data_IF_476627104948
#
_entry.id   IF_476627104948
#
_cell.length_a   1.000
_cell.length_b   1.000
_cell.length_c   1.000
_cell.angle_alpha   90.00
_cell.angle_beta   90.00
_cell.angle_gamma   90.00
#
_symmetry.space_group_name_H-M   'P 1'
#
loop_
_entity.id
_entity.type
_entity.pdbx_description
1 polymer ?
#
# COMPACT_ATOMS: atom_id res chain seq x y z
N UNK A 1 -55.21 37.28 -30.02
CA UNK A 1 -53.83 36.45 -30.17
C UNK A 1 -54.09 36.41 -28.76
N UNK A 2 -54.32 35.31 -28.17
CA UNK A 2 -53.82 34.99 -26.60
C UNK A 2 -52.96 34.39 -26.13
N UNK A 3 -52.05 35.25 -25.86
CA UNK A 3 -50.69 34.65 -25.11
C UNK A 3 -50.97 34.01 -23.78
N UNK A 4 -51.26 32.70 -23.68
CA UNK A 4 -51.34 31.75 -22.45
C UNK A 4 -49.37 31.55 -21.95
N UNK A 5 -48.99 33.09 -20.87
CA UNK A 5 -48.32 32.90 -19.89
C UNK A 5 -48.20 31.29 -19.14
N UNK A 6 -47.92 30.25 -19.92
CA UNK A 6 -47.30 29.05 -18.71
C UNK A 6 -46.65 29.92 -17.78
N UNK A 7 -46.99 29.76 -16.22
CA UNK A 7 -46.15 29.68 -15.32
C UNK A 7 -45.36 28.99 -14.84
N UNK A 8 -43.85 29.01 -15.89
CA UNK A 8 -43.05 28.05 -15.57
C UNK A 8 -42.44 28.19 -14.16
N UNK A 9 -42.85 27.52 -13.01
CA UNK A 9 -41.99 27.73 -11.57
C UNK A 9 -40.96 26.99 -11.65
N UNK A 10 -40.10 27.98 -12.06
CA UNK A 10 -38.67 27.74 -11.87
C UNK A 10 -38.33 27.05 -10.26
N UNK A 11 -38.40 25.45 -10.46
CA UNK A 11 -38.22 24.71 -8.95
C UNK A 11 -36.07 24.86 -8.82
N UNK A 12 -36.48 26.13 -8.43
CA UNK A 12 -34.59 26.19 -8.31
C UNK A 12 -34.66 25.31 -6.82
N UNK A 13 -33.74 24.09 -7.14
CA UNK A 13 -33.09 22.76 -6.28
C UNK A 13 -32.30 23.80 -5.45
N UNK A 14 -32.44 24.46 -4.24
CA UNK A 14 -31.90 24.33 -3.06
C UNK A 14 -30.75 23.62 -2.49
N UNK A 15 -30.39 23.14 -2.81
CA UNK A 15 -29.48 21.80 -1.95
C UNK A 15 -29.73 22.42 -0.52
N UNK A 16 -30.18 21.63 0.32
CA UNK A 16 -29.81 21.35 1.67
C UNK A 16 -28.51 21.81 2.42
N UNK A 17 -27.95 22.80 2.98
CA UNK A 17 -26.69 22.58 3.85
C UNK A 17 -26.64 22.03 4.88
N UNK A 18 -26.30 21.14 5.09
CA UNK A 18 -25.91 20.03 6.42
C UNK A 18 -25.21 20.29 7.40
N UNK A 19 -24.23 20.36 6.55
CA UNK A 19 -23.02 21.37 7.51
C UNK A 19 -22.47 22.78 7.15
N UNK A 20 -22.72 23.57 8.52
CA UNK A 20 -22.55 24.72 8.03
C UNK A 20 -21.03 25.50 8.50
N UNK A 21 -19.95 25.06 8.75
CA UNK A 21 -18.94 24.79 8.50
C UNK A 21 -18.03 24.02 8.35
N UNK A 22 -17.39 23.46 6.99
CA UNK A 22 -16.39 22.67 6.80
C UNK A 22 -15.31 22.83 5.78
N UNK A 23 -14.35 22.07 5.63
CA UNK A 23 -12.94 22.68 4.40
C UNK A 23 -13.61 21.05 3.60
N UNK A 24 -13.03 21.21 2.58
CA UNK A 24 -12.89 20.68 1.10
C UNK A 24 -11.42 20.73 0.98
N UNK A 25 -10.41 19.58 1.15
CA UNK A 25 -9.21 19.37 0.91
C UNK A 25 -8.98 18.83 -0.78
N UNK A 26 -8.37 19.23 -1.61
CA UNK A 26 -7.49 18.51 -2.77
C UNK A 26 -6.15 18.39 -2.57
N UNK A 27 -5.66 17.16 -2.56
CA UNK A 27 -4.75 16.55 -2.11
C UNK A 27 -3.61 16.17 -2.87
N UNK A 28 -2.64 16.87 -2.98
CA UNK A 28 -1.52 16.86 -4.16
C UNK A 28 0.27 15.92 -3.55
N UNK A 29 1.08 15.80 -4.08
CA UNK A 29 2.37 15.32 -3.57
C UNK A 29 3.19 16.09 -2.72
N UNK A 30 2.90 17.55 -3.29
CA UNK A 30 4.07 18.76 -3.02
C UNK A 30 2.88 20.27 -1.84
N UNK A 31 1.39 19.67 -2.57
CA UNK A 31 0.91 20.77 -2.08
C UNK A 31 -0.56 20.60 -1.43
N UNK A 32 -1.29 20.90 -0.86
CA UNK A 32 -2.96 20.80 -0.16
C UNK A 32 -3.40 22.26 -0.63
N UNK A 33 -4.37 21.74 -1.39
CA UNK A 33 -5.81 22.75 -1.64
C UNK A 33 -6.80 22.92 -0.57
N UNK A 34 -6.84 23.93 0.27
CA UNK A 34 -8.37 23.86 1.19
C UNK A 34 -8.98 24.68 0.89
N UNK A 35 -10.19 24.84 1.23
CA UNK A 35 -11.68 25.89 0.39
C UNK A 35 -12.14 25.66 2.11
N UNK A 36 -12.48 26.55 2.97
CA UNK A 36 -13.57 26.48 3.89
C UNK A 36 -14.65 26.99 3.88
N UNK A 37 -16.02 26.38 3.09
CA UNK A 37 -17.28 26.98 3.55
C UNK A 37 -17.99 27.21 4.36
N UNK A 38 -18.32 28.54 4.96
CA UNK A 38 -18.81 28.99 6.45
C UNK A 38 -20.76 29.58 5.70
N UNK A 39 -21.54 29.18 6.54
CA UNK A 39 -23.16 29.67 5.95
C UNK A 39 -23.42 29.95 7.34
N UNK A 40 -23.81 31.32 6.89
CA UNK A 40 -24.66 32.17 8.22
C UNK A 40 -26.08 31.90 8.59
N UNK A 41 -26.46 32.31 9.10
CA UNK A 41 -28.29 32.05 10.04
C UNK A 41 -28.95 32.56 8.40
N UNK A 42 -28.42 33.29 7.62
CA UNK A 42 -29.52 33.73 6.49
C UNK A 42 -29.02 32.88 5.13
N UNK A 43 -28.57 31.43 5.50
CA UNK A 43 -28.16 30.66 4.34
C UNK A 43 -26.91 31.33 3.55
N UNK A 44 -26.45 32.05 3.78
CA UNK A 44 -25.26 32.62 2.28
C UNK A 44 -23.71 32.19 3.34
N UNK A 45 -23.69 31.42 2.08
CA UNK A 45 -22.00 30.75 2.17
C UNK A 45 -21.20 31.32 1.54
N UNK A 46 -19.98 31.64 2.48
CA UNK A 46 -18.65 32.32 2.34
C UNK A 46 -17.65 31.33 2.04
N UNK A 47 -16.67 31.24 1.14
CA UNK A 47 -15.50 30.39 1.12
C UNK A 47 -13.94 31.72 2.00
N UNK A 48 -13.38 30.49 2.09
CA UNK A 48 -11.82 30.80 2.57
C UNK A 48 -11.33 29.67 1.84
N UNK A 49 -10.13 30.28 1.25
CA UNK A 49 -9.27 29.62 0.72
C UNK A 49 -7.99 29.74 0.25
N UNK A 50 -7.01 28.91 0.40
CA UNK A 50 -5.62 28.80 0.41
C UNK A 50 -4.93 27.58 -0.27
N UNK A 51 -4.17 27.78 -0.12
CA UNK A 51 -2.81 26.75 -0.63
C UNK A 51 -1.71 26.57 0.24
N UNK A 52 -1.70 25.31 1.24
CA UNK A 52 -0.21 24.66 1.59
C UNK A 52 0.54 23.91 1.24
N UNK A 53 1.36 23.61 2.22
CA UNK A 53 2.50 23.10 1.68
C UNK A 53 2.32 21.48 2.07
N UNK A 54 2.65 20.18 1.55
CA UNK A 54 2.73 18.64 2.06
C UNK A 54 3.68 18.48 3.23
N UNK A 55 4.95 19.38 3.07
CA UNK A 55 6.35 19.48 4.13
C UNK A 55 5.13 19.68 5.71
N UNK A 56 5.62 18.84 6.92
CA UNK A 56 5.34 19.33 7.93
C UNK A 56 4.74 20.37 8.54
N UNK A 57 5.48 21.14 8.41
CA UNK A 57 5.62 22.75 8.50
C UNK A 57 4.15 23.13 7.96
N UNK A 58 3.78 22.95 6.70
CA UNK A 58 2.62 23.23 5.89
C UNK A 58 1.11 22.70 6.57
N UNK A 59 1.71 21.43 6.76
CA UNK A 59 0.39 20.42 7.31
C UNK A 59 -0.08 21.18 9.08
N UNK A 60 1.16 21.78 9.70
CA UNK A 60 0.52 22.40 11.09
C UNK A 60 -0.22 23.93 10.56
N UNK A 61 0.78 24.53 9.56
CA UNK A 61 -0.11 25.95 8.61
C UNK A 61 -1.74 25.56 8.56
N UNK A 62 -1.45 24.46 8.23
CA UNK A 62 -3.22 23.80 7.74
C UNK A 62 -3.86 23.84 8.79
N UNK A 63 -3.62 22.94 9.83
CA UNK A 63 -4.00 22.50 11.04
C UNK A 63 -4.53 23.62 12.04
N UNK A 64 -3.31 24.76 11.86
CA UNK A 64 -3.28 26.12 12.87
C UNK A 64 -4.88 27.16 12.05
N UNK A 65 -4.89 26.87 10.41
CA UNK A 65 -5.81 27.73 10.03
C UNK A 65 -6.94 27.33 10.01
N UNK A 66 -7.51 25.90 10.13
CA UNK A 66 -8.71 25.18 10.01
C UNK A 66 -9.09 25.94 11.77
N UNK A 67 -7.97 25.79 12.42
CA UNK A 67 -8.29 26.29 14.23
C UNK A 67 -9.17 27.59 14.72
N UNK A 68 -8.37 28.31 13.47
CA UNK A 68 -8.78 29.81 13.62
C UNK A 68 -10.23 30.26 12.96
N UNK A 69 -10.37 29.39 12.18
CA UNK A 69 -11.87 29.45 11.42
C UNK A 69 -12.48 28.23 11.62
N UNK A 70 -12.07 27.54 13.63
CA UNK A 70 -13.05 26.96 13.96
C UNK A 70 -13.70 25.81 13.36
N UNK A 71 -13.12 25.33 12.10
CA UNK A 71 -13.82 24.21 10.85
C UNK A 71 -12.72 22.84 11.78
N UNK A 72 -13.73 21.69 12.41
CA UNK A 72 -13.74 20.77 12.97
C UNK A 72 -14.19 19.36 11.76
N UNK A 73 -14.74 20.01 10.86
CA UNK A 73 -15.06 18.63 9.63
C UNK A 73 -14.52 19.39 8.40
N UNK A 74 -13.48 17.79 8.36
CA UNK A 74 -12.89 18.19 6.73
C UNK A 74 -12.74 17.16 5.81
N UNK A 75 -13.09 17.10 4.70
CA UNK A 75 -13.16 16.09 3.85
C UNK A 75 -12.46 16.40 2.51
N UNK A 76 -11.74 15.31 2.38
CA UNK A 76 -10.53 14.69 1.08
C UNK A 76 -11.16 13.75 0.33
N UNK A 77 -9.85 13.98 -1.09
CA UNK A 77 -9.94 12.63 -2.09
C UNK A 77 -8.49 11.65 -1.43
N UNK A 78 -9.31 10.09 -1.32
CA UNK A 78 -7.96 9.30 -1.08
C UNK A 78 -7.38 8.92 -2.34
N UNK A 79 -6.94 9.67 -2.98
CA UNK A 79 -5.98 9.82 -4.36
C UNK A 79 -4.54 9.22 -3.66
N UNK A 80 -3.95 7.73 -4.49
CA UNK A 80 -3.36 7.45 -3.72
C UNK A 80 -2.68 7.58 -2.62
N UNK A 81 -1.63 7.80 -2.14
CA UNK A 81 -1.09 7.85 -0.68
C UNK A 81 -1.05 9.24 0.45
N UNK A 82 -1.08 10.15 -0.75
CA UNK A 82 -0.67 11.27 -0.11
C UNK A 82 -1.62 12.28 0.61
N UNK A 83 -2.79 11.59 1.08
CA UNK A 83 -3.99 12.06 1.74
C UNK A 83 -3.18 11.24 3.15
N UNK A 84 -2.68 10.49 3.61
CA UNK A 84 -2.25 9.73 4.68
C UNK A 84 -1.32 10.30 5.93
N UNK A 85 -0.32 11.26 5.34
CA UNK A 85 0.30 12.12 6.47
C UNK A 85 -0.60 13.77 6.73
N UNK A 86 -1.89 13.86 5.71
CA UNK A 86 -2.17 15.22 5.83
C UNK A 86 -3.86 14.27 6.92
N UNK A 87 -4.27 13.40 7.15
CA UNK A 87 -5.40 12.23 7.98
C UNK A 87 -4.43 12.06 9.18
N UNK A 88 -3.31 11.82 8.98
CA UNK A 88 -2.70 11.35 10.60
C UNK A 88 -2.46 13.02 11.01
N UNK A 89 -2.06 13.95 10.44
CA UNK A 89 -1.90 15.45 11.37
C UNK A 89 -3.16 15.64 11.66
N UNK A 90 -4.25 15.90 11.29
CA UNK A 90 -5.47 16.18 11.58
C UNK A 90 -6.52 15.63 12.62
N UNK A 91 -6.26 13.98 12.25
CA UNK A 91 -6.88 13.00 13.49
C UNK A 91 -5.87 13.50 15.28
N UNK A 92 -4.90 13.69 15.06
CA UNK A 92 -4.58 14.26 16.32
C UNK A 92 -4.56 15.62 16.82
N UNK A 93 -5.48 16.50 16.09
CA UNK A 93 -5.92 17.30 16.44
C UNK A 93 -7.28 18.03 16.54
N UNK A 94 -8.02 16.88 17.30
CA UNK A 94 -9.40 16.33 17.00
C UNK A 94 -10.47 16.85 15.66
N UNK A 95 -9.89 16.80 14.67
CA UNK A 95 -10.48 17.14 13.41
C UNK A 95 -11.23 15.84 12.96
N UNK A 96 -12.49 15.65 12.72
CA UNK A 96 -13.56 14.81 11.87
C UNK A 96 -13.03 15.08 10.52
N UNK A 97 -12.05 13.78 9.68
CA UNK A 97 -11.64 13.68 8.77
C UNK A 97 -12.57 12.32 7.61
N UNK A 98 -13.22 13.05 6.73
CA UNK A 98 -13.93 12.17 5.91
C UNK A 98 -12.90 11.58 4.79
N UNK A 99 -12.80 10.92 4.60
CA UNK A 99 -11.97 10.22 3.58
C UNK A 99 -13.17 9.80 2.39
N UNK A 100 -13.10 10.39 1.03
CA UNK A 100 -13.82 10.14 -0.02
C UNK A 100 -12.96 9.47 -1.05
N UNK A 101 -13.85 8.29 -1.96
CA UNK A 101 -13.13 7.60 -2.91
C UNK A 101 -13.14 8.92 -4.07
N UNK A 102 -12.55 9.33 -5.06
CA UNK A 102 -12.40 9.83 -6.14
C UNK A 102 -13.89 9.91 -7.10
N UNK A 103 -14.27 8.57 -7.00
CA UNK A 103 -15.30 8.37 -7.93
C UNK A 103 -16.44 9.12 -7.66
N UNK A 104 -17.24 9.56 -6.17
CA UNK A 104 -17.81 10.28 -5.57
C UNK A 104 -18.21 11.35 -6.07
N UNK A 105 -16.59 12.21 -5.58
CA UNK A 105 -16.02 13.58 -6.04
C UNK A 105 -15.74 14.14 -7.04
N UNK A 106 -15.70 13.31 -8.09
CA UNK A 106 -15.13 13.89 -9.47
C UNK A 106 -15.97 14.74 -10.11
N UNK A 107 -15.51 15.99 -10.62
CA UNK A 107 -16.56 16.89 -11.09
C UNK A 107 -16.80 16.67 -12.43
N UNK A 108 -17.83 17.58 -12.67
CA UNK A 108 -18.13 17.17 -14.22
C UNK A 108 -17.70 18.36 -15.03
N UNK A 109 -17.29 17.86 -16.57
CA UNK A 109 -16.51 18.23 -16.99
C UNK A 109 -16.21 20.02 -17.46
N UNK A 110 -15.08 20.75 -17.56
CA UNK A 110 -15.29 21.53 -17.25
C UNK A 110 -13.48 22.38 -17.08
N UNK A 111 -13.05 23.64 -17.13
CA UNK A 111 -11.88 24.15 -16.75
C UNK A 111 -10.96 23.35 -15.28
N UNK A 112 -10.60 22.74 -15.04
CA UNK A 112 -10.17 21.73 -13.54
C UNK A 112 -9.11 22.85 -13.26
N UNK A 113 -9.31 23.51 -11.91
CA UNK A 113 -7.84 23.94 -11.26
C UNK A 113 -8.21 23.36 -9.66
N UNK A 114 -7.16 22.91 -9.17
CA UNK A 114 -6.93 22.82 -8.08
C UNK A 114 -7.99 23.75 -6.56
N UNK A 115 -8.47 24.52 -7.08
CA UNK A 115 -9.00 25.17 -6.35
C UNK A 115 -10.68 25.26 -6.49
N UNK A 116 -10.46 24.78 -7.99
CA UNK A 116 -12.05 24.46 -7.94
C UNK A 116 -12.71 23.10 -7.42
N UNK A 117 -11.71 22.42 -7.37
CA UNK A 117 -11.73 20.77 -6.84
C UNK A 117 -11.91 21.15 -5.48
N UNK A 118 -11.02 21.53 -4.66
CA UNK A 118 -11.02 21.75 -3.47
C UNK A 118 -12.73 22.41 -3.17
N UNK A 119 -12.59 23.49 -3.88
CA UNK A 119 -14.08 24.21 -3.48
C UNK A 119 -15.06 22.86 -3.93
N UNK A 120 -15.30 22.30 -4.86
CA UNK A 120 -16.31 21.00 -5.14
C UNK A 120 -16.21 20.35 -4.11
N UNK A 121 -15.25 19.65 -3.44
CA UNK A 121 -15.05 19.04 -2.41
C UNK A 121 -15.84 19.78 -1.32
N UNK A 122 -15.55 20.72 -0.70
CA UNK A 122 -16.17 21.49 0.44
C UNK A 122 -17.88 21.59 -0.20
N UNK A 123 -18.32 21.74 -1.34
CA UNK A 123 -19.85 21.95 -1.54
C UNK A 123 -20.16 20.68 -1.18
N UNK A 124 -19.71 19.33 -1.99
CA UNK A 124 -20.45 18.33 -1.75
C UNK A 124 -20.60 17.96 -0.78
N UNK A 125 -19.68 18.40 0.32
CA UNK A 125 -19.26 18.00 1.81
C UNK A 125 -20.52 18.67 2.53
N UNK A 126 -20.76 19.84 1.83
CA UNK A 126 -21.29 20.93 2.88
C UNK A 126 -23.21 20.31 3.08
N UNK A 127 -23.35 19.38 1.70
CA UNK A 127 -24.77 19.53 1.56
C UNK A 127 -24.94 17.38 1.31
N UNK A 128 -23.87 17.19 2.20
CA UNK A 128 -23.69 15.59 2.79
C UNK A 128 -23.75 14.59 1.38
N UNK A 129 -23.44 14.98 0.25
CA UNK A 129 -23.35 14.27 -0.96
C UNK A 129 -22.11 13.51 -1.20
N UNK A 130 -21.04 13.32 0.07
CA UNK A 130 -19.95 12.57 -0.22
C UNK A 130 -20.45 11.24 0.66
N UNK A 131 -19.99 10.39 -0.12
CA UNK A 131 -20.09 8.78 0.45
C UNK A 131 -18.37 8.68 1.28
N UNK A 132 -18.49 8.54 2.69
CA UNK A 132 -17.64 8.53 3.50
C UNK A 132 -16.91 7.25 3.08
N UNK A 133 -15.79 6.82 2.89
CA UNK A 133 -14.49 5.69 3.04
C UNK A 133 -14.71 4.68 4.42
N UNK A 134 -14.82 3.71 4.70
CA UNK A 134 -13.95 3.31 5.66
C UNK A 134 -12.51 3.30 6.45
N UNK A 135 -12.28 4.09 7.32
CA UNK A 135 -10.90 4.28 7.72
C UNK A 135 -10.49 3.78 8.93
N UNK A 136 -9.68 2.76 8.97
CA UNK A 136 -9.70 2.02 10.48
C UNK A 136 -8.98 2.41 11.36
N UNK A 137 -9.11 2.29 12.71
CA UNK A 137 -8.26 2.85 13.82
C UNK A 137 -6.77 2.72 13.59
N UNK A 138 -5.53 3.67 13.90
CA UNK A 138 -4.31 3.99 13.68
C UNK A 138 -3.39 2.14 13.78
N UNK A 139 -4.16 1.88 15.46
CA UNK A 139 -3.21 0.28 14.81
C UNK A 139 -3.31 -0.50 14.16
N UNK A 140 -4.63 -0.69 13.79
CA UNK A 140 -4.90 -1.65 12.64
C UNK A 140 -4.56 -0.96 11.16
N UNK A 141 -4.34 0.27 11.13
CA UNK A 141 -3.76 0.95 9.94
C UNK A 141 -2.64 0.42 9.91
N UNK A 142 -1.69 0.08 10.85
CA UNK A 142 -0.24 -0.19 11.07
C UNK A 142 0.15 -1.58 11.00
N UNK A 143 -0.71 -2.23 11.30
CA UNK A 143 -1.01 -3.58 11.41
C UNK A 143 -0.93 -4.37 9.92
N UNK A 144 -2.21 -3.68 9.03
CA UNK A 144 -2.48 -3.74 8.00
C UNK A 144 -1.29 -3.53 6.80
N UNK A 145 -0.44 -2.65 7.50
CA UNK A 145 0.70 -2.42 6.20
C UNK A 145 2.04 -3.33 6.30
N UNK A 146 2.01 -3.57 7.65
CA UNK A 146 3.18 -4.83 8.10
C UNK A 146 2.73 -5.82 7.17
N UNK A 147 1.70 -6.63 7.85
CA UNK A 147 0.41 -8.16 7.28
C UNK A 147 0.90 -7.68 5.62
N UNK A 148 0.39 -6.63 4.82
CA UNK A 148 0.84 -6.54 3.69
C UNK A 148 2.15 -6.41 2.85
N UNK A 149 3.48 -5.67 3.71
CA UNK A 149 4.52 -5.80 3.21
C UNK A 149 5.21 -7.57 3.51
N UNK A 150 4.71 -7.86 4.91
CA UNK A 150 4.93 -9.79 4.92
C UNK A 150 4.59 -10.29 3.55
N UNK A 151 3.05 -10.38 3.35
CA UNK A 151 3.01 -11.22 2.39
C UNK A 151 3.79 -11.11 0.71
N UNK A 152 4.08 -9.40 0.79
CA UNK A 152 4.85 -9.40 -0.46
C UNK A 152 6.76 -10.17 -0.08
N UNK A 153 7.01 -10.07 0.57
CA UNK A 153 8.41 -10.58 1.58
C UNK A 153 8.23 -12.05 1.27
N UNK A 154 7.05 -12.77 1.30
CA UNK A 154 6.84 -14.42 1.44
C UNK A 154 6.78 -14.60 -0.48
N UNK A 155 5.89 -13.86 -0.97
CA UNK A 155 5.93 -13.87 -2.31
C UNK A 155 7.45 -13.77 -3.24
N UNK A 156 8.27 -12.81 -2.80
CA UNK A 156 9.81 -12.71 -3.10
C UNK A 156 10.47 -13.79 -3.03
N UNK A 157 10.26 -14.64 -1.79
CA UNK A 157 11.08 -15.82 -1.57
C UNK A 157 10.70 -16.80 -2.01
N UNK A 158 9.32 -17.18 -2.61
CA UNK A 158 8.55 -17.93 -3.50
C UNK A 158 9.55 -17.92 -4.93
N UNK A 159 9.57 -16.43 -4.97
CA UNK A 159 10.43 -16.29 -6.77
C UNK A 159 11.76 -16.76 -6.51
N UNK A 160 12.72 -16.37 -5.44
CA UNK A 160 13.74 -17.04 -5.88
C UNK A 160 13.74 -18.64 -5.25
N UNK A 161 12.88 -19.11 -4.57
CA UNK A 161 13.23 -20.15 -4.40
C UNK A 161 12.87 -21.02 -5.91
N UNK A 162 12.00 -20.82 -6.87
CA UNK A 162 11.86 -20.65 -8.04
C UNK A 162 12.52 -20.30 -9.33
N UNK A 163 13.62 -19.24 -9.05
CA UNK A 163 14.80 -19.08 -9.38
C UNK A 163 15.95 -20.32 -9.30
N UNK A 164 16.03 -20.65 -7.89
CA UNK A 164 17.09 -21.60 -7.56
C UNK A 164 16.68 -23.06 -8.09
N UNK A 165 15.23 -23.22 -7.48
CA UNK A 165 14.88 -24.67 -8.38
C UNK A 165 15.28 -24.91 -10.20
N UNK A 166 15.39 -23.55 -10.71
CA UNK A 166 15.31 -23.77 -12.40
C UNK A 166 16.79 -23.62 -12.78
N UNK A 167 17.78 -23.43 -11.62
CA UNK A 167 19.14 -23.42 -11.78
C UNK A 167 19.73 -25.18 -11.52
N UNK A 168 18.88 -25.52 -10.76
CA UNK A 168 19.12 -26.97 -10.31
C UNK A 168 19.08 -28.08 -11.40
N UNK A 169 17.38 -27.56 -12.07
CA UNK A 169 17.19 -28.18 -13.03
C UNK A 169 17.40 -28.46 -14.64
N UNK A 170 17.91 -27.01 -14.97
CA UNK A 170 18.61 -27.14 -15.61
C UNK A 170 20.49 -27.57 -15.56
N UNK A 171 20.87 -27.65 -14.61
CA UNK A 171 21.82 -28.44 -14.06
C UNK A 171 21.69 -29.96 -13.97
N UNK A 172 20.70 -30.91 -14.46
CA UNK A 172 20.07 -32.08 -14.27
C UNK A 172 20.26 -32.67 -12.65
N UNK A 173 20.54 -31.44 -11.95
CA UNK A 173 19.93 -31.77 -10.43
C UNK A 173 18.91 -32.09 -9.66
N UNK A 174 18.53 -33.28 -9.64
CA UNK A 174 17.15 -33.60 -8.93
C UNK A 174 16.63 -33.83 -7.60
N UNK A 175 17.33 -32.63 -6.81
CA UNK A 175 17.15 -32.38 -5.45
C UNK A 175 15.84 -32.71 -4.96
N UNK A 176 14.53 -31.76 -6.33
CA UNK A 176 13.48 -32.18 -6.30
C UNK A 176 12.64 -33.33 -5.83
N UNK A 177 13.17 -34.46 -6.40
CA UNK A 177 12.62 -35.71 -6.72
C UNK A 177 13.02 -36.47 -5.33
N UNK A 178 14.18 -36.32 -4.63
CA UNK A 178 14.42 -36.85 -3.36
C UNK A 178 14.28 -36.16 -1.95
N UNK A 179 14.23 -34.73 -2.17
CA UNK A 179 13.64 -34.24 -0.74
C UNK A 179 12.27 -33.61 -1.17
N UNK A 180 11.51 -33.45 -0.27
CA UNK A 180 10.05 -32.79 0.01
C UNK A 180 10.17 -31.42 0.29
N UNK A 181 11.63 -30.85 0.44
CA UNK A 181 12.07 -29.96 0.44
C UNK A 181 13.25 -29.66 0.25
N UNK A 182 13.52 -29.47 -0.95
CA UNK A 182 14.88 -28.88 -1.50
C UNK A 182 15.86 -27.42 -0.92
N UNK A 183 14.77 -26.61 -0.21
CA UNK A 183 15.75 -25.41 0.50
C UNK A 183 15.81 -26.20 2.39
N UNK A 184 15.59 -27.53 2.01
CA UNK A 184 16.07 -27.83 3.61
C UNK A 184 17.47 -28.07 4.47
N UNK A 185 17.77 -28.41 5.34
CA UNK A 185 18.81 -28.73 5.72
C UNK A 185 19.72 -29.64 5.04
N UNK A 186 19.24 -31.06 4.71
CA UNK A 186 20.54 -32.01 3.69
C UNK A 186 20.45 -31.22 2.32
N UNK A 187 19.46 -30.88 1.59
CA UNK A 187 19.43 -30.25 0.31
C UNK A 187 20.18 -29.24 0.15
N UNK A 188 20.32 -28.28 1.05
CA UNK A 188 20.65 -27.20 1.08
C UNK A 188 21.94 -27.78 1.22
N UNK A 189 22.65 -27.69 2.30
CA UNK A 189 24.05 -28.46 2.71
C UNK A 189 25.45 -29.06 1.02
N UNK A 190 24.04 -30.47 0.53
CA UNK A 190 24.67 -30.90 -1.03
C UNK A 190 25.07 -29.67 -1.78
N UNK A 191 23.68 -28.55 -2.01
CA UNK A 191 23.54 -27.46 -2.83
C UNK A 191 24.89 -26.74 -2.65
N UNK A 192 25.29 -26.43 -0.98
CA UNK A 192 26.25 -25.50 -0.86
C UNK A 192 27.14 -26.50 -0.99
N UNK A 193 27.53 -27.39 -1.09
CA UNK A 193 28.91 -28.25 -1.46
C UNK A 193 28.90 -28.49 -2.44
N UNK A 194 28.10 -28.94 -3.79
CA UNK A 194 27.99 -28.50 -5.38
C UNK A 194 28.82 -27.31 -5.84
N UNK A 195 28.18 -26.20 -5.35
CA UNK A 195 28.70 -24.59 -5.58
C UNK A 195 29.77 -24.36 -5.12
N UNK A 196 30.76 -24.88 -4.25
CA UNK A 196 32.26 -24.83 -3.67
C UNK A 196 32.76 -25.73 -4.42
N UNK A 197 32.51 -27.33 -4.90
CA UNK A 197 32.97 -27.65 -5.52
C UNK A 197 32.39 -28.42 -6.37
N UNK A 198 32.11 -27.22 -7.70
CA UNK A 198 31.66 -27.56 -8.93
C UNK A 198 32.74 -29.02 -9.79
N UNK A 199 31.64 -29.82 -10.41
CA UNK A 199 32.29 -30.89 -10.73
C UNK A 199 33.50 -32.34 -10.13
N UNK A 200 33.47 -31.99 -8.76
CA UNK A 200 33.61 -33.25 -7.89
C UNK A 200 32.89 -34.46 -7.54
N UNK A 201 33.14 -35.70 -7.84
CA UNK A 201 32.49 -36.86 -6.86
C UNK A 201 32.55 -36.73 -5.89
N UNK A 202 31.51 -36.58 -4.84
CA UNK A 202 31.50 -36.67 -3.69
C UNK A 202 30.49 -37.53 -2.67
N UNK A 203 30.49 -38.39 -2.10
CA UNK A 203 29.65 -39.08 -1.08
C UNK A 203 28.37 -38.15 -0.21
N UNK A 204 27.35 -38.12 -0.45
CA UNK A 204 26.12 -37.51 -0.04
C UNK A 204 25.60 -38.00 1.19
N UNK A 205 26.23 -39.00 2.03
CA UNK A 205 25.65 -39.81 3.02
C UNK A 205 26.13 -38.76 4.58
N UNK A 206 27.05 -37.67 4.15
CA UNK A 206 27.35 -36.98 5.01
C UNK A 206 26.64 -35.79 5.79
N UNK A 207 25.83 -35.41 4.21
CA UNK A 207 24.73 -34.43 4.10
C UNK A 207 23.49 -34.57 4.78
N UNK A 208 23.62 -35.87 4.86
CA UNK A 208 22.19 -36.62 4.54
C UNK A 208 21.39 -36.28 6.18
N UNK A 209 20.30 -36.03 6.68
CA UNK A 209 19.71 -35.83 8.43
C UNK A 209 18.86 -37.24 8.27
N UNK A 210 19.49 -37.94 9.43
CA UNK A 210 19.10 -39.23 9.80
C UNK A 210 17.73 -39.33 9.35
N UNK A 211 16.59 -38.32 9.38
CA UNK A 211 15.14 -38.65 9.46
C UNK A 211 14.84 -38.68 7.84
N UNK A 212 15.69 -38.63 6.95
CA UNK A 212 15.60 -38.71 5.60
C UNK A 212 14.73 -40.25 5.16
N UNK A 213 14.00 -40.43 4.75
CA UNK A 213 13.76 -41.91 4.00
C UNK A 213 13.99 -41.60 3.02
N UNK A 214 14.10 -41.21 2.20
CA UNK A 214 14.74 -41.49 0.63
C UNK A 214 16.10 -42.45 0.53
N UNK A 215 16.22 -43.24 0.17
CA UNK A 215 17.39 -44.15 0.16
C UNK A 215 18.74 -43.60 -0.95
N UNK A 216 19.64 -43.87 0.20
CA UNK A 216 20.90 -42.73 0.05
C UNK A 216 21.57 -43.18 -1.75
N UNK A 217 21.51 -44.48 -2.33
CA UNK A 217 21.71 -44.35 -4.04
C UNK A 217 21.12 -43.45 -4.61
N UNK A 218 19.55 -43.16 -4.32
CA UNK A 218 18.85 -42.36 -4.99
C UNK A 218 19.33 -41.01 -4.90
N UNK A 219 19.72 -40.49 -3.56
CA UNK A 219 19.68 -39.52 -3.55
C UNK A 219 21.28 -38.91 -4.09
N UNK A 220 22.23 -40.17 -4.26
CA UNK A 220 23.51 -40.03 -4.99
C UNK A 220 23.28 -39.71 -6.44
N UNK A 221 22.35 -40.61 -6.97
CA UNK A 221 21.65 -40.72 -8.84
C UNK A 221 21.20 -38.93 -8.80
N UNK A 222 20.54 -38.06 -7.81
CA UNK A 222 19.68 -37.42 -8.23
C UNK A 222 20.97 -35.89 -8.44
N UNK A 223 22.46 -36.35 -7.95
CA UNK A 223 23.45 -35.07 -7.99
C UNK A 223 24.39 -35.55 -8.87
N UNK A 224 24.10 -36.56 -10.25
CA UNK A 224 24.97 -36.90 -10.54
C UNK A 224 24.80 -35.89 -12.21
N UNK A 225 24.63 -34.73 -11.59
CA UNK A 225 24.40 -33.80 -12.67
C UNK A 225 25.33 -32.91 -12.71
N UNK A 226 25.63 -31.67 -13.46
CA UNK A 226 26.84 -30.46 -13.92
C UNK A 226 26.39 -29.55 -13.93
N UNK A 227 26.77 -28.35 -12.66
CA UNK A 227 26.26 -27.19 -12.36
C UNK A 227 27.33 -26.39 -13.63
N UNK A 228 27.02 -25.65 -14.38
CA UNK A 228 27.63 -24.68 -15.45
C UNK A 228 28.11 -22.85 -14.11
N UNK A 229 29.49 -22.70 -15.02
CA UNK A 229 29.76 -21.78 -13.77
C UNK A 229 28.63 -20.58 -13.81
N UNK A 230 27.40 -20.03 -15.22
CA UNK A 230 26.89 -18.74 -15.13
C UNK A 230 25.07 -19.65 -14.20
N UNK A 231 25.19 -20.66 -14.07
CA UNK A 231 24.32 -21.55 -13.22
C UNK A 231 24.71 -21.07 -11.60
N UNK A 232 25.65 -22.07 -11.35
CA UNK A 232 26.34 -21.84 -10.09
C UNK A 232 26.12 -20.24 -9.41
N UNK A 233 26.68 -19.36 -10.47
CA UNK A 233 26.71 -18.00 -10.13
C UNK A 233 25.40 -17.35 -9.60
N UNK A 234 24.39 -18.12 -10.37
CA UNK A 234 22.94 -17.62 -10.23
C UNK A 234 22.53 -18.35 -9.63
N UNK A 235 22.52 -19.57 -9.08
CA UNK A 235 21.90 -20.57 -7.74
C UNK A 235 22.60 -19.51 -6.55
N UNK A 236 23.78 -19.08 -6.81
CA UNK A 236 24.81 -18.36 -5.14
C UNK A 236 24.03 -17.70 -4.94
N UNK A 237 23.45 -16.29 -6.05
CA UNK A 237 22.60 -15.55 -5.76
C UNK A 237 21.45 -16.06 -5.07
N UNK A 238 20.37 -16.61 -5.73
CA UNK A 238 18.56 -17.00 -5.80
C UNK A 238 19.23 -17.52 -3.76
N UNK A 239 20.11 -18.30 -3.68
CA UNK A 239 20.44 -18.73 -2.14
C UNK A 239 20.47 -17.53 -0.88
N UNK A 240 21.66 -16.96 -1.44
CA UNK A 240 21.95 -15.39 -0.46
C UNK A 240 20.68 -14.48 -0.45
N UNK A 241 20.18 -14.25 -1.41
CA UNK A 241 18.84 -13.50 -1.12
C UNK A 241 17.67 -14.07 -0.51
N UNK A 242 17.31 -15.51 -0.69
CA UNK A 242 16.61 -16.22 0.27
C UNK A 242 16.93 -15.93 1.62
N UNK A 243 17.97 -16.71 2.01
CA UNK A 243 18.26 -16.27 3.17
C UNK A 243 18.18 -14.49 3.86
N UNK A 244 18.72 -13.66 3.04
CA UNK A 244 18.50 -12.37 3.40
C UNK A 244 16.75 -11.84 3.47
N UNK A 245 16.09 -12.48 2.50
CA UNK A 245 14.53 -11.99 2.46
C UNK A 245 13.82 -12.86 3.92
N UNK A 246 14.19 -13.69 4.60
CA UNK A 246 13.90 -14.53 5.53
C UNK A 246 14.13 -13.87 6.56
N UNK A 247 15.78 -12.85 6.60
CA UNK A 247 15.75 -12.30 7.92
C UNK A 247 14.72 -11.16 8.14
N UNK A 248 14.78 -10.56 7.20
CA UNK A 248 13.50 -9.32 6.20
C UNK A 248 12.15 -10.08 7.12
N UNK A 249 11.96 -11.06 6.96
CA UNK A 249 10.28 -11.33 6.98
C UNK A 249 10.59 -11.66 8.85
N UNK A 250 11.61 -12.64 9.37
CA UNK A 250 11.23 -12.30 11.03
C UNK A 250 11.38 -10.79 11.36
N UNK A 251 11.97 -10.30 10.98
CA UNK A 251 11.76 -8.52 11.54
C UNK A 251 11.00 -8.11 11.78
N UNK A 252 10.00 -8.65 10.41
CA UNK A 252 8.57 -7.66 10.05
C UNK A 252 7.67 -8.60 10.99
N UNK A 253 7.74 -9.97 11.54
CA UNK A 253 6.49 -10.94 12.35
C UNK A 253 7.28 -10.46 13.75
N UNK A 254 8.34 -9.85 14.16
CA UNK A 254 8.25 -9.79 15.19
C UNK A 254 7.92 -8.40 15.53
N UNK A 255 7.48 -7.50 14.36
CA UNK A 255 7.27 -6.06 14.94
C UNK A 255 5.57 -6.13 14.78
N UNK A 256 5.18 -7.14 13.87
CA UNK A 256 3.64 -7.44 14.09
C UNK A 256 2.99 -8.31 15.57
N UNK A 257 4.21 -9.19 16.14
CA UNK A 257 3.83 -8.83 17.38
C UNK A 257 3.55 -8.08 18.40
N UNK A 258 4.67 -7.37 18.43
CA UNK A 258 4.57 -5.77 19.14
C UNK A 258 3.43 -5.51 18.92
N UNK A 259 2.74 -5.09 17.99
CA UNK A 259 1.15 -4.07 17.78
C UNK A 259 0.19 -4.69 18.50
#
# INVERSE_FOLDING_TARGET
SVLLLQNQEVILLSFKIFRKNCCGLDVHKTWIYACIGITDTNGRTTYKQTRFSSFSKGLKELSTWLAKYQCTEVCMESTGKYWIPVFNVLEKEDVSVILSHPKYTKPQKGNKTDRKDAKWICDLFMCDMVKPSFIPPADIRHLRDLVRYRFKLICMITGEKNRAQNCLTVSNLKLDDVFSDVFGKSSRSITEYILKHPGDLFDVTPFVDRRCKTPIEEIQAAVDGAISPEQAVKLRQCLNHIDELEKHLEEIEQEILRL
#
